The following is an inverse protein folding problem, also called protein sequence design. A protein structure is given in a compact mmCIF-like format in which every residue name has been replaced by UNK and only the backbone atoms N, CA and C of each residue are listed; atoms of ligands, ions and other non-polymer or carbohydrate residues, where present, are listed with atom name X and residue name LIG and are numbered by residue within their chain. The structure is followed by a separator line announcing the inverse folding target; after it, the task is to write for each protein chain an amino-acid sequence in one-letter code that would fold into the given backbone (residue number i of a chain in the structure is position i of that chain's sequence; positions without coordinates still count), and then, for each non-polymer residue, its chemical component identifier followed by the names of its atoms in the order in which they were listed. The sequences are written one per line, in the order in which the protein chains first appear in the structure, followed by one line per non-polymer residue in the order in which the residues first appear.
data_IF_898007712692
#
_entry.id   IF_898007712692
#
_cell.length_a   1.000
_cell.length_b   1.000
_cell.length_c   1.000
_cell.angle_alpha   90.00
_cell.angle_beta   90.00
_cell.angle_gamma   90.00
#
_symmetry.space_group_name_H-M   'P 1'
#
loop_
_entity.id
_entity.type
_entity.pdbx_description
1 polymer ?
#
# COMPACT_ATOMS: atom_id res chain seq x y z
N UNK A 1 20.52 -12.40 -1.77
CA UNK A 1 20.10 -11.11 -1.38
C UNK A 1 20.76 -10.95 0.57
N UNK A 2 21.27 -9.86 0.64
CA UNK A 2 21.72 -9.45 1.79
C UNK A 2 21.06 -8.59 2.36
N UNK A 3 20.28 -8.40 4.07
CA UNK A 3 20.03 -7.16 3.89
C UNK A 3 20.33 -6.89 5.13
N UNK A 4 20.77 -5.19 5.74
CA UNK A 4 21.30 -4.72 6.56
C UNK A 4 20.82 -4.27 7.73
N UNK A 5 20.99 -4.25 9.09
CA UNK A 5 20.13 -3.28 9.95
C UNK A 5 20.89 -2.59 10.48
N UNK A 6 20.65 -1.44 11.29
CA UNK A 6 21.47 -1.03 12.09
C UNK A 6 21.39 -1.22 13.41
N UNK A 7 19.84 -1.70 13.95
CA UNK A 7 19.84 -1.61 15.59
C UNK A 7 19.91 -3.21 15.89
N UNK A 8 19.87 -3.90 17.05
CA UNK A 8 19.59 -5.20 16.97
C UNK A 8 18.29 -6.01 16.61
N UNK A 9 17.49 -5.24 15.84
CA UNK A 9 15.79 -5.71 15.43
C UNK A 9 15.91 -5.43 15.00
N UNK A 10 15.39 -5.71 13.60
CA UNK A 10 14.78 -5.23 12.36
C UNK A 10 13.50 -4.78 12.24
N UNK A 11 12.83 -4.08 11.44
CA UNK A 11 11.74 -3.18 11.28
C UNK A 11 11.31 -1.90 11.65
N UNK A 12 12.44 -1.39 12.69
CA UNK A 12 12.10 0.07 13.35
C UNK A 12 11.00 0.69 13.50
N UNK A 13 11.03 2.30 12.66
CA UNK A 13 9.11 2.48 13.08
C UNK A 13 8.25 1.55 12.58
N UNK A 14 8.51 1.07 11.06
CA UNK A 14 7.27 0.19 10.56
C UNK A 14 6.64 -1.01 11.57
N UNK A 15 7.68 -1.53 12.15
CA UNK A 15 7.22 -2.65 13.64
C UNK A 15 6.22 -1.78 14.70
N UNK A 16 6.53 -0.79 15.08
CA UNK A 16 6.07 0.49 15.90
C UNK A 16 4.44 0.50 15.69
N UNK A 17 4.59 0.86 14.18
CA UNK A 17 2.99 1.02 13.30
C UNK A 17 1.83 0.33 13.34
N UNK A 18 0.68 0.64 13.19
CA UNK A 18 -0.22 -0.01 13.25
C UNK A 18 -0.69 -0.67 12.65
N UNK A 19 0.17 -1.54 11.79
CA UNK A 19 0.19 -1.99 10.26
C UNK A 19 -0.72 -2.13 9.36
N UNK A 20 -1.31 -0.25 9.52
CA UNK A 20 -2.50 0.02 8.02
C UNK A 20 -1.72 0.47 7.10
N UNK A 21 -1.83 -0.18 5.82
CA UNK A 21 -1.34 0.50 4.92
C UNK A 21 -2.56 0.89 3.96
N UNK A 22 -2.03 2.04 2.95
CA UNK A 22 -3.29 2.77 2.01
C UNK A 22 -3.06 1.79 0.62
N UNK A 23 -3.48 0.80 0.41
CA UNK A 23 -3.10 0.56 -0.78
C UNK A 23 -4.78 0.30 -1.91
N UNK A 24 -5.64 1.23 -2.02
CA UNK A 24 -6.38 0.97 -3.38
C UNK A 24 -6.58 0.13 -3.66
N UNK A 25 -7.39 -0.46 -4.44
CA UNK A 25 -8.13 -1.35 -6.06
C UNK A 25 -7.41 -2.37 -5.42
N UNK A 26 -7.04 -2.99 -4.07
CA UNK A 26 -6.58 -4.44 -4.23
C UNK A 26 -7.59 -5.66 -3.52
N UNK A 27 -6.50 -6.53 -3.80
CA UNK A 27 -7.38 -8.07 -4.04
C UNK A 27 -8.08 -8.16 -2.58
N UNK A 28 -7.77 -7.80 -1.40
CA UNK A 28 -8.25 -7.62 0.03
C UNK A 28 -9.57 -6.40 0.04
N UNK A 29 -9.74 -5.43 -0.29
CA UNK A 29 -10.53 -4.76 -0.66
C UNK A 29 -12.15 -4.98 -1.29
N UNK A 30 -11.24 -6.36 -2.64
CA UNK A 30 -12.41 -6.55 -2.94
C UNK A 30 -12.95 -8.01 -2.08
N UNK A 31 -12.01 -8.42 -1.95
CA UNK A 31 -12.69 -9.55 -0.97
C UNK A 31 -13.79 -9.37 -0.05
N UNK A 32 -13.49 -8.10 0.17
CA UNK A 32 -14.26 -7.31 1.65
C UNK A 32 -15.53 -6.54 0.86
N UNK A 33 -15.25 -6.53 -0.62
CA UNK A 33 -16.82 -5.97 -0.76
C UNK A 33 -17.02 -4.41 -0.62
N UNK A 34 -15.44 -3.89 -0.09
CA UNK A 34 -15.32 -2.39 -0.54
C UNK A 34 -15.56 -1.76 -2.21
N UNK A 35 -16.07 -0.86 -2.01
CA UNK A 35 -16.26 -0.25 -3.24
C UNK A 35 -15.49 0.84 -3.37
N UNK A 36 -14.61 0.39 -4.18
CA UNK A 36 -13.46 1.31 -4.67
C UNK A 36 -13.19 1.04 -6.27
N UNK A 37 -12.26 2.63 -6.51
CA UNK A 37 -11.97 2.21 -8.43
C UNK A 37 -10.95 2.78 -8.29
N UNK A 38 -9.55 2.87 -9.14
CA UNK A 38 -8.81 3.47 -9.35
C UNK A 38 -8.83 4.88 -9.93
N UNK A 39 -9.73 4.84 -10.43
CA UNK A 39 -9.93 6.87 -10.87
C UNK A 39 -10.48 7.53 -9.72
N UNK A 40 -11.54 6.96 -8.84
CA UNK A 40 -11.44 7.61 -7.64
C UNK A 40 -10.12 7.62 -6.93
N UNK A 41 -9.01 7.02 -6.49
CA UNK A 41 -8.07 6.61 -5.70
C UNK A 41 -7.52 8.30 -6.29
N UNK A 42 -6.82 7.91 -8.01
CA UNK A 42 -6.33 8.76 -8.47
C UNK A 42 -6.67 10.32 -8.42
N UNK A 43 -8.30 10.50 -8.45
CA UNK A 43 -8.51 11.65 -7.89
C UNK A 43 -8.80 12.28 -6.82
N UNK A 44 -8.58 11.50 -5.53
CA UNK A 44 -8.04 11.89 -4.27
C UNK A 44 -7.02 12.65 -4.58
N UNK A 45 -6.04 11.19 -4.69
CA UNK A 45 -4.11 11.52 -4.52
C UNK A 45 -3.70 12.70 -4.83
N UNK A 46 -4.52 13.05 -6.18
CA UNK A 46 -4.04 14.29 -7.03
C UNK A 46 -4.62 15.60 -6.19
N UNK A 47 -5.54 15.37 -5.78
CA UNK A 47 -6.56 16.61 -5.07
C UNK A 47 -5.75 16.76 -3.56
N UNK A 48 -5.31 16.12 -3.42
CA UNK A 48 -4.55 16.72 -1.41
C UNK A 48 -3.24 16.83 -1.83
N UNK A 49 -2.25 16.02 -2.89
CA UNK A 49 -1.07 16.33 -3.08
C UNK A 49 -0.34 17.65 -3.71
N UNK A 50 -1.35 17.62 -4.88
CA UNK A 50 -1.38 18.78 -5.63
C UNK A 50 0.13 18.78 -6.29
N UNK A 51 0.96 19.67 -6.61
CA UNK A 51 2.34 20.13 -7.23
C UNK A 51 3.70 19.53 -6.71
N UNK A 52 3.41 19.50 -5.53
CA UNK A 52 4.73 18.77 -4.76
C UNK A 52 5.21 17.40 -4.90
N UNK A 53 4.42 16.71 -5.29
CA UNK A 53 4.92 15.39 -6.30
C UNK A 53 4.85 15.22 -7.32
N UNK A 54 5.59 14.60 -8.49
CA UNK A 54 5.25 14.38 -9.82
C UNK A 54 4.25 13.74 -9.33
N UNK A 55 3.50 14.05 -10.69
CA UNK A 55 2.15 13.09 -11.39
C UNK A 55 2.47 11.87 -11.49
N UNK A 56 3.92 11.54 -12.05
CA UNK A 56 4.12 9.93 -12.61
C UNK A 56 4.20 8.98 -11.24
N UNK A 57 4.80 9.64 -10.23
CA UNK A 57 5.38 9.02 -8.95
C UNK A 57 3.68 8.48 -8.14
N UNK A 58 2.23 9.26 -8.61
CA UNK A 58 1.43 9.02 -7.61
C UNK A 58 1.36 8.07 -8.59
N UNK A 59 0.71 7.99 -9.56
CA UNK A 59 0.12 7.26 -10.81
C UNK A 59 0.41 5.65 -10.70
N UNK A 60 1.85 5.70 -11.15
CA UNK A 60 2.92 4.28 -10.48
C UNK A 60 2.61 3.96 -9.25
N UNK A 61 2.54 4.84 -7.91
CA UNK A 61 2.04 4.28 -6.44
C UNK A 61 0.83 3.71 -6.89
N UNK A 62 -0.44 4.23 -7.37
CA UNK A 62 -1.90 3.55 -7.25
C UNK A 62 -1.41 2.54 -8.24
N UNK A 63 -0.94 2.24 -9.68
CA UNK A 63 -0.92 1.39 -10.30
C UNK A 63 -0.34 -0.04 -10.02
N UNK A 64 0.74 0.47 -9.34
CA UNK A 64 1.66 -0.95 -8.77
C UNK A 64 1.34 -1.26 -7.78
N UNK A 65 0.34 -0.53 -6.73
CA UNK A 65 0.11 -0.68 -5.10
C UNK A 65 -0.66 -1.97 -4.77
N UNK A 66 -1.51 -2.44 -6.29
CA UNK A 66 -1.98 -3.83 -5.92
C UNK A 66 -1.60 -4.82 -6.20
N UNK A 67 -0.51 -4.80 -7.30
CA UNK A 67 0.54 -6.21 -7.49
C UNK A 67 1.43 -6.08 -6.45
N UNK A 68 1.81 -5.18 -5.86
CA UNK A 68 2.69 -5.30 -4.99
C UNK A 68 1.86 -6.39 -3.60
N UNK A 69 0.81 -5.79 -3.11
CA UNK A 69 0.27 -6.40 -2.21
C UNK A 69 -0.12 -8.09 -2.34
N UNK A 70 -0.77 -8.48 -3.81
CA UNK A 70 -0.95 -9.44 -4.00
C UNK A 70 0.44 -10.60 -3.78
N UNK A 71 1.65 -9.75 -4.01
CA UNK A 71 3.18 -10.26 -4.74
C UNK A 71 3.73 -10.99 -3.03
N UNK A 72 3.43 -9.41 -2.05
CA UNK A 72 3.52 -10.27 -0.25
C UNK A 72 2.31 -11.14 0.20
N UNK A 73 0.96 -10.97 -0.10
CA UNK A 73 0.47 -11.97 0.24
C UNK A 73 0.51 -13.70 -0.15
N UNK A 74 0.89 -13.73 -1.12
CA UNK A 74 1.33 -14.79 -2.02
C UNK A 74 2.67 -15.24 -1.56
N UNK A 75 3.37 -14.37 -1.19
CA UNK A 75 5.03 -15.22 -0.01
C UNK A 75 5.26 -15.01 0.66
N UNK A 76 4.02 -14.83 1.85
CA UNK A 76 3.97 -14.42 2.62
C UNK A 76 3.07 -15.41 3.98
N UNK A 77 3.59 -15.62 5.10
CA UNK A 77 1.88 -15.58 5.92
C UNK A 77 1.12 -14.26 6.35
N UNK A 78 1.78 -13.34 6.32
CA UNK A 78 1.01 -12.73 6.13
C UNK A 78 -0.56 -12.54 5.78
N UNK A 79 -1.71 -11.94 6.81
CA UNK A 79 -2.73 -11.79 6.57
C UNK A 79 -3.57 -10.24 6.56
N UNK A 80 -4.32 -9.79 5.40
CA UNK A 80 -5.40 -8.29 5.73
C UNK A 80 -6.27 -8.53 6.23
N UNK A 81 -6.93 -7.54 6.32
CA UNK A 81 -8.71 -7.14 6.43
C UNK A 81 -8.65 -6.01 6.19
N UNK A 82 -10.00 -5.58 5.62
CA UNK A 82 -10.68 -4.37 5.52
C UNK A 82 -10.80 -3.53 7.62
N UNK A 83 -9.92 -2.72 7.24
CA UNK A 83 -10.73 -1.92 8.82
C UNK A 83 -11.64 -0.79 8.10
N UNK A 84 -12.93 -0.67 8.72
CA UNK A 84 -13.94 0.92 8.56
C UNK A 84 -13.71 1.63 9.05
#
# INVERSE_FOLDING_TARGET
TVVVEKAPHYGGSTARSGGGVWIPNNEVLKRDGVKDTPEAARTYLHSIIGDVVPAEKIDTYLDRGPEMLSFVLKHSPLKLCWVP
#
